data_IF_886114512938
#
_entry.id   IF_886114512938
#
_cell.length_a   1.000
_cell.length_b   1.000
_cell.length_c   1.000
_cell.angle_alpha   90.00
_cell.angle_beta   90.00
_cell.angle_gamma   90.00
#
_symmetry.space_group_name_H-M   'P 1'
#
loop_
_entity.id
_entity.type
_entity.pdbx_description
1 polymer ?
#
# COMPACT_ATOMS: atom_id res chain seq x y z
N UNK A 1 31.08 -31.85 -60.81
CA UNK A 1 30.65 -30.59 -60.85
C UNK A 1 29.10 -30.75 -60.22
N UNK A 2 28.69 -30.91 -58.98
CA UNK A 2 27.41 -30.45 -58.34
C UNK A 2 27.86 -30.05 -57.17
N UNK A 3 27.50 -28.59 -56.52
CA UNK A 3 27.78 -27.31 -56.07
C UNK A 3 26.73 -27.68 -54.75
N UNK A 4 27.39 -28.18 -53.57
CA UNK A 4 26.48 -27.98 -52.04
C UNK A 4 26.11 -27.22 -51.58
N UNK A 5 25.85 -25.57 -52.41
CA UNK A 5 25.67 -24.23 -51.94
C UNK A 5 24.07 -24.32 -52.44
N UNK A 6 23.33 -24.91 -52.46
CA UNK A 6 21.54 -24.56 -53.09
C UNK A 6 20.53 -25.25 -52.17
N UNK A 7 21.19 -25.94 -50.76
CA UNK A 7 20.28 -25.91 -49.35
C UNK A 7 20.59 -25.60 -48.27
N UNK A 8 21.34 -24.48 -48.46
CA UNK A 8 20.80 -22.96 -46.93
C UNK A 8 19.99 -22.08 -47.52
N UNK A 9 19.33 -21.93 -48.08
CA UNK A 9 18.21 -20.53 -48.44
C UNK A 9 16.90 -20.94 -48.20
N UNK A 10 16.56 -22.14 -48.07
CA UNK A 10 15.36 -22.46 -47.27
C UNK A 10 14.34 -22.75 -46.01
N UNK A 11 15.43 -21.54 -45.02
CA UNK A 11 15.10 -21.39 -43.65
C UNK A 11 14.77 -19.57 -43.07
N UNK A 12 13.96 -18.98 -44.83
CA UNK A 12 13.99 -18.00 -44.86
C UNK A 12 12.71 -17.55 -45.06
N UNK A 13 11.41 -17.87 -44.34
CA UNK A 13 9.67 -17.35 -44.53
C UNK A 13 9.06 -18.54 -43.80
N UNK A 14 9.02 -18.31 -42.36
CA UNK A 14 8.11 -18.50 -41.52
C UNK A 14 8.33 -17.95 -40.43
N UNK A 15 8.00 -16.80 -40.09
CA UNK A 15 7.80 -15.75 -39.09
C UNK A 15 6.44 -15.96 -38.81
N UNK A 16 6.03 -17.30 -38.45
CA UNK A 16 5.24 -17.00 -37.46
C UNK A 16 5.21 -16.55 -36.40
N UNK A 17 4.07 -15.32 -35.93
CA UNK A 17 3.72 -14.11 -34.98
C UNK A 17 3.52 -15.50 -33.60
N UNK A 18 4.39 -15.64 -32.95
CA UNK A 18 4.69 -15.94 -31.72
C UNK A 18 3.99 -14.75 -30.94
N UNK A 19 2.67 -15.29 -31.20
CA UNK A 19 2.30 -14.55 -29.43
C UNK A 19 2.22 -14.82 -28.18
N UNK A 20 4.54 -14.15 -28.26
CA UNK A 20 5.20 -14.11 -27.10
C UNK A 20 4.37 -13.85 -25.81
N UNK A 21 3.46 -14.82 -25.11
CA UNK A 21 3.49 -14.52 -23.78
C UNK A 21 5.02 -13.68 -23.18
N UNK A 22 4.81 -12.30 -23.65
CA UNK A 22 5.92 -11.83 -23.02
C UNK A 22 5.02 -11.80 -21.13
N UNK A 23 5.75 -12.59 -20.35
CA UNK A 23 5.74 -12.24 -18.53
C UNK A 23 5.70 -10.25 -19.08
N UNK A 24 4.90 -9.36 -18.67
CA UNK A 24 5.53 -8.03 -17.99
C UNK A 24 6.26 -8.37 -17.05
N UNK A 25 7.78 -7.85 -17.83
CA UNK A 25 8.95 -7.82 -16.94
C UNK A 25 8.38 -6.67 -16.01
N UNK A 26 8.10 -6.97 -14.64
CA UNK A 26 7.61 -5.82 -13.72
C UNK A 26 9.07 -4.99 -13.47
N UNK A 27 8.45 -3.40 -14.01
CA UNK A 27 8.72 -3.02 -13.97
C UNK A 27 9.80 -2.51 -12.40
N UNK A 28 10.93 -2.56 -12.27
CA UNK A 28 10.97 -2.11 -10.60
C UNK A 28 10.34 -1.00 -10.43
N UNK A 29 9.26 -1.08 -9.75
CA UNK A 29 8.80 -0.22 -9.03
C UNK A 29 9.28 -0.32 -7.83
N UNK A 30 10.39 0.24 -7.24
CA UNK A 30 10.97 0.26 -6.20
C UNK A 30 9.84 0.59 -5.12
N UNK A 31 8.76 -0.69 -4.88
CA UNK A 31 7.59 0.08 -3.89
C UNK A 31 8.11 1.00 -2.48
N UNK A 32 7.95 2.31 -2.85
CA UNK A 32 8.57 3.02 -1.56
C UNK A 32 8.06 2.38 -0.41
N UNK A 33 8.35 1.54 0.45
CA UNK A 33 8.20 1.25 1.89
C UNK A 33 8.28 2.12 2.96
N UNK A 34 6.95 1.94 3.56
CA UNK A 34 7.12 3.08 5.11
C UNK A 34 8.03 3.34 5.55
N UNK A 35 8.55 4.44 5.66
CA UNK A 35 9.69 5.16 6.00
C UNK A 35 9.32 6.22 7.27
N UNK A 36 9.55 4.88 8.63
CA UNK A 36 10.05 5.66 9.77
C UNK A 36 10.34 7.42 10.25
N UNK A 37 11.43 7.31 9.57
CA UNK A 37 12.49 8.77 9.68
C UNK A 37 11.96 9.30 9.02
N UNK A 38 10.79 9.39 8.08
CA UNK A 38 10.37 10.59 7.56
C UNK A 38 8.66 11.20 8.12
N UNK A 39 8.39 10.83 9.43
CA UNK A 39 7.50 10.87 10.00
C UNK A 39 7.38 12.35 10.18
N UNK A 40 6.18 13.05 10.49
CA UNK A 40 5.66 14.03 10.45
C UNK A 40 4.98 14.23 11.64
N UNK A 41 5.32 15.42 12.82
CA UNK A 41 4.19 15.53 14.07
C UNK A 41 3.93 16.70 14.40
N UNK A 42 2.62 16.85 13.96
CA UNK A 42 1.93 17.80 14.89
C UNK A 42 0.73 18.36 15.64
N UNK A 43 1.14 18.62 16.86
CA UNK A 43 1.12 19.23 18.45
C UNK A 43 -0.68 19.32 17.93
N UNK A 44 -1.37 19.34 19.03
CA UNK A 44 -2.76 19.79 19.33
C UNK A 44 -2.68 21.01 19.94
N UNK A 45 -3.55 22.01 20.10
CA UNK A 45 -3.36 23.27 20.70
C UNK A 45 -3.65 23.09 21.88
N UNK A 46 -4.93 22.55 21.90
CA UNK A 46 -5.26 21.71 23.25
C UNK A 46 -5.23 20.57 23.81
N UNK A 47 -4.96 20.30 25.02
CA UNK A 47 -5.04 18.86 25.57
C UNK A 47 -6.55 18.35 26.57
N UNK A 48 -6.65 17.41 26.36
CA UNK A 48 -7.53 16.96 27.28
C UNK A 48 -7.05 16.37 28.42
N UNK A 49 -7.74 16.73 29.68
CA UNK A 49 -7.46 16.35 30.80
C UNK A 49 -7.18 14.74 31.16
N UNK A 50 -6.19 14.08 31.44
CA UNK A 50 -6.35 12.38 31.83
C UNK A 50 -6.96 12.25 32.86
N UNK A 51 -7.80 11.12 32.88
CA UNK A 51 -8.60 10.12 33.65
C UNK A 51 -8.17 8.85 34.54
N UNK A 52 -8.37 9.49 35.70
CA UNK A 52 -7.52 8.76 36.49
C UNK A 52 -7.94 6.65 36.02
N UNK A 53 -7.04 6.21 36.23
CA UNK A 53 -6.43 4.50 35.91
C UNK A 53 -7.94 3.87 36.44
N UNK A 54 -8.64 4.45 37.74
CA UNK A 54 -9.59 3.51 37.95
C UNK A 54 -10.77 3.58 37.16
N UNK A 55 -11.23 4.35 36.38
CA UNK A 55 -11.75 4.87 35.91
C UNK A 55 -11.96 5.06 34.39
N UNK A 56 -11.35 4.38 34.01
CA UNK A 56 -10.88 3.73 32.43
C UNK A 56 -11.47 3.00 31.91
N UNK A 57 -12.46 3.16 31.29
CA UNK A 57 -12.99 1.88 30.46
C UNK A 57 -12.60 1.76 29.55
N UNK A 58 -12.53 0.43 29.12
CA UNK A 58 -11.65 -0.09 27.53
C UNK A 58 -12.54 0.23 26.08
N UNK A 59 -12.11 1.46 25.11
CA UNK A 59 -12.27 1.63 23.80
C UNK A 59 -13.18 3.14 24.14
N UNK A 60 -13.52 3.14 25.31
CA UNK A 60 -14.28 4.97 25.49
C UNK A 60 -13.47 6.20 25.69
N UNK A 61 -12.03 6.51 25.93
CA UNK A 61 -11.27 7.29 25.83
C UNK A 61 -10.25 6.98 24.91
N UNK A 62 -9.98 8.21 23.98
CA UNK A 62 -9.02 8.10 23.43
C UNK A 62 -7.79 9.05 23.77
N UNK A 63 -6.24 9.34 23.05
CA UNK A 63 -5.63 10.13 23.44
C UNK A 63 -5.78 12.05 22.44
N UNK A 64 -5.37 12.47 22.32
CA UNK A 64 -4.81 13.75 21.67
C UNK A 64 -4.72 13.53 20.81
N UNK A 65 -3.62 12.59 20.11
CA UNK A 65 -3.32 12.39 18.63
C UNK A 65 -3.42 11.19 18.31
N UNK A 66 -3.54 10.95 16.92
CA UNK A 66 -3.60 9.31 16.29
C UNK A 66 -2.55 9.82 15.55
N UNK A 67 -1.99 8.43 14.79
CA UNK A 67 -0.92 7.79 13.44
C UNK A 67 -2.03 7.92 12.56
N UNK A 68 -1.61 8.70 11.37
CA UNK A 68 -2.15 8.08 10.17
C UNK A 68 -1.54 8.36 9.01
N UNK A 69 -1.28 7.18 7.50
CA UNK A 69 -0.47 7.10 6.34
C UNK A 69 -1.52 6.98 5.23
N UNK A 70 -1.11 7.41 4.21
CA UNK A 70 -1.78 7.69 3.38
C UNK A 70 -0.89 6.54 2.16
N UNK A 71 -1.98 5.70 1.92
CA UNK A 71 -1.08 4.93 0.48
C UNK A 71 -2.31 5.05 -0.55
N UNK A 72 -1.50 5.22 -1.68
CA UNK A 72 -2.05 5.18 -3.02
C UNK A 72 -1.38 4.41 -3.84
N UNK A 73 -1.90 3.95 -5.27
CA UNK A 73 -1.42 2.93 -6.01
C UNK A 73 -0.20 3.58 -6.84
N UNK A 74 0.34 4.34 -7.13
CA UNK A 74 0.94 5.00 -8.08
C UNK A 74 2.35 5.79 -7.36
N UNK A 75 1.88 6.08 -5.98
CA UNK A 75 2.86 6.87 -5.06
C UNK A 75 3.53 5.72 -3.83
N UNK A 76 2.69 4.32 -3.84
CA UNK A 76 3.28 3.96 -2.53
C UNK A 76 3.01 4.45 -1.47
N UNK A 77 3.54 4.12 -0.05
CA UNK A 77 3.03 4.89 1.15
C UNK A 77 3.43 6.10 1.43
N UNK A 78 2.80 6.90 1.50
CA UNK A 78 3.40 8.35 1.94
C UNK A 78 4.27 8.86 3.21
N UNK A 79 4.81 9.88 3.78
CA UNK A 79 5.37 9.82 4.85
C UNK A 79 4.01 9.76 5.99
N UNK A 80 4.17 9.20 7.07
CA UNK A 80 3.75 8.52 8.30
C UNK A 80 3.34 10.36 9.17
N UNK A 81 1.83 10.39 9.45
CA UNK A 81 1.65 11.48 10.29
C UNK A 81 1.08 11.46 11.69
N UNK A 82 1.86 11.98 12.29
CA UNK A 82 1.00 12.09 13.94
C UNK A 82 0.58 13.57 14.14
N UNK A 83 -1.03 13.34 14.32
CA UNK A 83 -1.62 14.44 14.33
C UNK A 83 -3.07 14.37 14.93
N UNK A 84 -3.47 15.94 15.83
CA UNK A 84 -4.56 15.91 16.25
C UNK A 84 -5.44 14.53 15.85
N UNK A 85 -6.13 14.21 17.27
CA UNK A 85 -7.06 12.80 16.97
C UNK A 85 -8.23 13.75 16.76
N UNK A 86 -8.84 12.99 15.25
CA UNK A 86 -10.68 13.99 14.55
C UNK A 86 -10.57 12.67 13.72
N UNK A 87 -11.81 12.98 13.70
CA UNK A 87 -12.68 11.75 12.45
C UNK A 87 -12.13 11.88 11.23
N UNK A 88 -12.20 10.12 10.65
CA UNK A 88 -11.49 9.97 9.22
C UNK A 88 -12.66 10.58 8.61
N UNK A 89 -11.71 11.30 6.98
CA UNK A 89 -13.47 12.18 6.64
C UNK A 89 -12.95 10.81 5.24
N UNK A 90 -13.45 9.73 4.97
CA UNK A 90 -13.90 8.97 4.24
C UNK A 90 -15.08 9.02 2.82
N UNK A 91 -15.03 8.83 1.87
CA UNK A 91 -15.82 9.13 0.55
C UNK A 91 -16.89 7.92 0.69
N UNK A 92 -18.05 7.91 0.69
CA UNK A 92 -19.19 7.20 1.14
C UNK A 92 -19.28 5.85 0.70
N UNK A 93 -18.54 5.89 -0.74
CA UNK A 93 -18.43 4.45 -1.82
C UNK A 93 -16.79 3.86 -1.34
N UNK A 94 -16.31 4.49 0.16
CA UNK A 94 -15.15 4.03 0.10
C UNK A 94 -15.46 2.36 0.41
N UNK A 95 -14.38 1.36 -0.05
CA UNK A 95 -14.77 -0.37 -0.11
C UNK A 95 -14.69 -0.60 1.44
N UNK A 96 -14.29 -0.11 2.11
CA UNK A 96 -13.98 -0.42 3.69
C UNK A 96 -15.90 -0.40 4.10
N UNK A 97 -16.42 0.39 3.43
CA UNK A 97 -17.98 0.38 3.70
C UNK A 97 -18.97 -0.46 3.62
N UNK A 98 -18.45 -1.06 2.23
CA UNK A 98 -19.21 -2.15 1.47
C UNK A 98 -18.92 -3.88 1.81
N UNK A 99 -17.62 -3.58 1.81
CA UNK A 99 -16.87 -4.90 1.59
C UNK A 99 -15.99 -5.16 2.86
N UNK A 100 -16.20 -4.39 4.10
CA UNK A 100 -15.14 -5.28 4.87
C UNK A 100 -14.07 -4.81 5.02
N UNK A 101 -13.28 -4.51 3.81
CA UNK A 101 -11.98 -4.22 3.45
C UNK A 101 -11.32 -3.49 4.49
N UNK A 102 -10.78 -4.25 5.55
CA UNK A 102 -10.57 -3.99 6.94
C UNK A 102 -9.73 -5.25 7.71
N UNK A 103 -8.56 -4.77 8.30
CA UNK A 103 -7.77 -6.04 9.23
C UNK A 103 -7.58 -4.90 10.91
N UNK A 104 -8.20 -5.88 12.09
CA UNK A 104 -8.38 -5.33 12.94
C UNK A 104 -7.21 -6.58 13.81
N UNK A 105 -6.43 -6.13 14.32
CA UNK A 105 -5.66 -7.15 15.21
C UNK A 105 -6.29 -8.01 16.57
N UNK A 106 -6.64 -8.58 16.76
CA UNK A 106 -6.56 -9.37 18.64
C UNK A 106 -5.49 -9.93 19.19
N UNK A 107 -5.29 -9.20 19.72
CA UNK A 107 -4.47 -9.87 20.84
C UNK A 107 -5.09 -10.32 21.79
N UNK A 108 -5.27 -11.54 22.41
CA UNK A 108 -5.80 -11.99 22.90
C UNK A 108 -5.21 -12.73 23.86
N UNK A 109 -5.34 -11.91 25.12
CA UNK A 109 -4.68 -12.16 26.45
C UNK A 109 -5.16 -13.66 26.57
N UNK A 110 -4.33 -14.58 26.73
CA UNK A 110 -4.60 -15.82 27.10
C UNK A 110 -3.56 -15.87 28.75
#
# INVERSE_FOLDING_TARGET
MFNASLLKNAFARTARAQLAWQPRTLSTVVEAGLKASALRVTKASSLKPLVPNQDLIFGHTFTDHMLTVEWKVEEGWAAPEIKPYQKLQLDPSAVVFHYSFEVGVWWAVG
#
